data_IF_773687961604
#
_entry.id   IF_773687961604
#
_cell.length_a   1.000
_cell.length_b   1.000
_cell.length_c   1.000
_cell.angle_alpha   90.00
_cell.angle_beta   90.00
_cell.angle_gamma   90.00
#
_symmetry.space_group_name_H-M   'P 1'
#
loop_
_entity.id
_entity.type
_entity.pdbx_description
1 polymer ?
#
# COMPACT_ATOMS: atom_id res chain seq x y z
N UNK A 1 -8.63 7.08 -18.57
CA UNK A 1 -8.60 5.71 -17.51
C UNK A 1 -7.39 6.55 -16.59
N UNK A 2 -7.61 6.00 -15.13
CA UNK A 2 -6.83 6.90 -14.20
C UNK A 2 -6.06 5.48 -13.84
N UNK A 3 -4.60 5.05 -14.10
CA UNK A 3 -3.33 4.51 -13.36
C UNK A 3 -3.52 4.27 -11.90
N UNK A 4 -3.57 2.78 -11.49
CA UNK A 4 -3.28 2.67 -10.42
C UNK A 4 -1.48 2.34 -9.95
N UNK A 5 -0.98 2.84 -9.38
CA UNK A 5 0.18 2.02 -8.85
C UNK A 5 0.07 1.25 -7.57
N UNK A 6 1.00 -0.04 -7.53
CA UNK A 6 1.14 -0.64 -6.28
C UNK A 6 2.69 -0.43 -6.09
N UNK A 7 2.50 0.18 -5.05
CA UNK A 7 3.83 0.47 -3.72
C UNK A 7 4.07 -1.18 -3.28
N UNK A 8 4.63 -2.18 -4.02
CA UNK A 8 4.82 -3.41 -3.25
C UNK A 8 6.11 -4.01 -3.21
N UNK A 9 6.24 -5.07 -2.51
CA UNK A 9 6.97 -5.63 -1.78
C UNK A 9 7.28 -5.91 -0.70
N UNK A 10 6.27 -5.68 0.16
CA UNK A 10 6.39 -5.55 1.94
C UNK A 10 5.30 -6.78 2.35
N UNK A 11 5.11 -7.78 1.75
CA UNK A 11 5.89 -8.76 1.17
C UNK A 11 5.50 -8.77 -0.68
N UNK A 12 5.94 -9.66 -1.32
CA UNK A 12 6.33 -9.36 -2.37
C UNK A 12 4.82 -10.78 -2.80
N UNK A 13 4.27 -11.57 -2.61
CA UNK A 13 3.70 -12.74 -2.40
C UNK A 13 2.19 -11.85 -2.23
N UNK A 14 2.06 -10.68 -1.22
CA UNK A 14 0.90 -9.91 -0.99
C UNK A 14 0.55 -9.37 -1.90
N UNK A 15 1.64 -8.17 -3.00
CA UNK A 15 1.48 -7.91 -3.69
C UNK A 15 0.98 -8.28 -5.31
N UNK A 16 1.59 -9.71 -5.52
CA UNK A 16 1.12 -10.60 -6.42
C UNK A 16 -0.93 -11.06 -5.94
N UNK A 17 -1.30 -11.15 -5.08
CA UNK A 17 -2.09 -11.19 -4.42
C UNK A 17 -3.18 -10.46 -4.84
N UNK A 18 -2.38 -9.04 -4.45
CA UNK A 18 -3.29 -7.38 -4.02
C UNK A 18 -3.56 -7.32 -5.73
N UNK A 19 -2.87 -7.82 -6.75
CA UNK A 19 -3.11 -7.48 -8.73
C UNK A 19 -4.09 -8.83 -8.64
N UNK A 20 -4.10 -9.68 -8.08
CA UNK A 20 -4.92 -10.82 -8.96
C UNK A 20 -6.19 -10.36 -8.27
N UNK A 21 -6.38 -9.68 -6.79
CA UNK A 21 -7.69 -9.29 -6.46
C UNK A 21 -8.58 -8.40 -7.26
N UNK A 22 -7.19 -6.71 -7.49
CA UNK A 22 -7.99 -6.27 -8.25
C UNK A 22 -8.75 -6.33 -9.59
N UNK A 23 -8.02 -7.00 -10.37
CA UNK A 23 -8.21 -8.20 -11.55
C UNK A 23 -9.50 -8.76 -11.92
N UNK A 24 -9.49 -9.25 -10.84
CA UNK A 24 -10.68 -10.34 -10.48
C UNK A 24 -12.31 -9.41 -9.96
N UNK A 25 -11.69 -8.25 -9.27
CA UNK A 25 -13.02 -7.41 -8.42
C UNK A 25 -13.48 -6.69 -10.19
N UNK A 26 -12.60 -6.10 -10.99
CA UNK A 26 -12.88 -5.11 -11.68
C UNK A 26 -14.04 -5.70 -12.82
N UNK A 27 -14.92 -5.06 -12.74
CA UNK A 27 -15.99 -5.42 -13.92
C UNK A 27 -15.61 -5.04 -15.23
N UNK A 28 -15.26 -6.12 -15.83
CA UNK A 28 -14.76 -5.72 -17.27
C UNK A 28 -14.97 -6.63 -18.50
N UNK A 29 -15.75 -7.09 -19.51
CA UNK A 29 -16.02 -7.71 -20.12
C UNK A 29 -14.84 -7.92 -21.01
N UNK A 30 -13.62 -7.07 -21.39
CA UNK A 30 -12.79 -6.65 -22.26
C UNK A 30 -11.31 -6.28 -21.40
N UNK A 31 -10.12 -6.73 -21.72
CA UNK A 31 -8.83 -6.37 -21.20
C UNK A 31 -8.69 -4.67 -21.25
N UNK A 32 -9.48 -3.76 -22.25
CA UNK A 32 -9.23 -2.60 -22.23
C UNK A 32 -10.03 -1.99 -21.01
N UNK A 33 -10.67 -2.60 -20.98
CA UNK A 33 -11.83 -2.12 -19.85
C UNK A 33 -11.19 -2.21 -18.03
N UNK A 34 -10.34 -2.70 -18.35
CA UNK A 34 -9.16 -3.58 -17.03
C UNK A 34 -8.61 -1.91 -16.38
N UNK A 35 -8.75 -2.07 -15.18
CA UNK A 35 -7.88 -0.86 -14.81
C UNK A 35 -6.25 -1.17 -15.11
N UNK A 36 -5.54 -0.04 -15.53
CA UNK A 36 -4.09 0.42 -15.86
C UNK A 36 -3.34 0.08 -14.43
N UNK A 37 -2.49 -0.83 -14.17
CA UNK A 37 -1.56 -1.23 -13.36
C UNK A 37 -0.56 -0.98 -13.27
N UNK A 38 0.71 -0.06 -12.62
CA UNK A 38 1.54 0.17 -12.49
C UNK A 38 2.11 -1.04 -11.22
N UNK A 39 3.39 -2.11 -11.12
CA UNK A 39 3.45 -2.69 -10.19
C UNK A 39 4.93 -2.13 -10.11
N UNK A 40 4.90 -1.78 -8.93
CA UNK A 40 6.63 -1.95 -8.11
C UNK A 40 6.64 -2.67 -7.34
N UNK A 41 7.16 -3.77 -7.09
CA UNK A 41 7.51 -5.22 -5.53
C UNK A 41 9.26 -4.79 -5.62
N UNK A 42 9.41 -3.69 -4.69
CA UNK A 42 10.50 -3.57 -4.54
C UNK A 42 10.84 -3.87 -3.03
N UNK A 43 11.25 -5.45 -2.75
CA UNK A 43 11.90 -6.03 -1.78
C UNK A 43 12.59 -5.76 -0.98
N UNK A 44 13.62 -4.58 -1.46
CA UNK A 44 14.61 -4.06 -0.65
C UNK A 44 14.37 -2.85 0.20
N UNK A 45 12.95 -2.52 0.42
CA UNK A 45 12.22 -1.92 1.40
C UNK A 45 12.64 -2.06 3.17
N UNK A 46 13.31 -1.62 3.72
CA UNK A 46 14.03 -2.46 4.66
C UNK A 46 12.74 -3.03 5.75
N UNK A 47 12.49 -4.00 6.95
CA UNK A 47 11.87 -4.29 7.49
C UNK A 47 11.04 -3.14 8.65
N UNK A 48 9.99 -2.39 8.49
CA UNK A 48 9.27 -1.88 8.82
C UNK A 48 8.77 -2.19 10.54
N UNK A 49 8.44 -3.39 11.03
CA UNK A 49 8.44 -4.12 11.79
C UNK A 49 9.45 -3.73 13.03
N UNK A 50 10.90 -4.18 12.21
CA UNK A 50 12.26 -4.32 12.95
C UNK A 50 12.30 -2.64 13.25
N UNK A 51 12.15 -1.86 12.06
CA UNK A 51 12.17 -0.67 12.97
C UNK A 51 11.58 0.47 14.20
N UNK A 52 9.85 -0.03 13.48
CA UNK A 52 9.20 0.81 14.42
C UNK A 52 9.18 0.04 15.62
N UNK A 53 10.07 -1.35 16.07
CA UNK A 53 9.88 -2.41 17.58
C UNK A 53 11.36 -1.44 17.99
N UNK A 54 11.94 -0.52 17.36
CA UNK A 54 14.12 -0.39 17.94
C UNK A 54 14.71 -1.15 17.78
N UNK A 55 14.45 -2.51 16.95
CA UNK A 55 15.06 -3.55 17.15
C UNK A 55 16.79 -3.29 16.65
N UNK A 56 17.74 -4.02 17.47
CA UNK A 56 18.94 -3.10 16.64
C UNK A 56 19.23 -3.51 15.48
N UNK A 57 20.01 -2.56 15.01
CA UNK A 57 20.41 -2.86 13.23
C UNK A 57 19.54 -2.75 12.81
N UNK A 58 18.34 -2.21 12.86
CA UNK A 58 16.81 -1.68 12.02
C UNK A 58 17.48 -0.64 11.33
N UNK A 59 16.97 -0.62 9.89
CA UNK A 59 17.17 0.54 9.22
C UNK A 59 15.80 0.78 8.44
N UNK A 60 15.94 2.29 8.78
CA UNK A 60 14.99 3.16 8.58
C UNK A 60 14.54 3.06 7.13
N UNK A 61 12.95 2.94 7.18
CA UNK A 61 12.68 2.06 5.56
C UNK A 61 11.72 3.41 4.69
N UNK A 62 11.45 4.61 5.66
CA UNK A 62 11.14 6.20 4.88
C UNK A 62 11.96 6.10 3.69
N UNK A 63 13.19 6.52 3.46
CA UNK A 63 13.60 6.89 2.39
C UNK A 63 13.54 6.08 1.60
N UNK A 64 13.75 4.75 1.34
CA UNK A 64 12.94 3.32 0.14
C UNK A 64 11.61 3.39 0.10
N UNK A 65 10.44 4.10 1.19
CA UNK A 65 9.57 3.93 0.65
C UNK A 65 8.86 5.44 -0.09
N UNK A 66 9.63 6.65 0.41
CA UNK A 66 9.49 7.77 -0.22
C UNK A 66 9.64 7.52 -2.09
N UNK A 67 10.89 6.98 -2.01
CA UNK A 67 11.59 6.87 -3.64
C UNK A 67 10.95 5.73 -4.55
N UNK A 68 10.23 5.16 -3.59
CA UNK A 68 9.50 4.44 -4.49
C UNK A 68 8.25 4.50 -4.56
N UNK A 69 7.62 5.25 -4.05
CA UNK A 69 6.37 6.20 -4.05
C UNK A 69 6.73 7.43 -5.39
N UNK A 70 7.86 7.85 -5.33
CA UNK A 70 8.15 8.92 -5.69
C UNK A 70 8.37 8.60 -7.89
N UNK A 71 8.83 7.43 -8.04
CA UNK A 71 9.35 6.12 -9.02
C UNK A 71 7.64 6.52 -9.63
N UNK A 72 6.80 6.23 -8.60
CA UNK A 72 5.30 5.61 -9.25
C UNK A 72 4.58 7.04 -9.57
N UNK A 73 4.75 8.31 -8.89
CA UNK A 73 4.10 9.73 -8.91
C UNK A 73 4.02 10.42 -10.16
N UNK A 74 4.62 10.22 -10.78
CA UNK A 74 5.19 10.50 -11.93
C UNK A 74 4.11 9.37 -13.15
N UNK A 75 3.75 8.69 -12.83
CA UNK A 75 2.96 7.76 -13.74
C UNK A 75 1.69 7.09 -13.28
N UNK A 76 1.87 7.21 -12.76
CA UNK A 76 0.16 6.88 -11.74
C UNK A 76 -1.03 8.07 -11.10
N UNK A 77 -1.72 8.31 -11.00
CA UNK A 77 -2.81 9.01 -10.31
C UNK A 77 -3.33 8.53 -9.37
N UNK A 78 -3.27 6.95 -8.65
CA UNK A 78 -3.12 6.56 -7.26
C UNK A 78 -2.16 5.34 -7.09
N UNK A 79 -2.05 6.01 -5.58
CA UNK A 79 -0.92 4.59 -5.31
C UNK A 79 -1.73 3.85 -4.17
N UNK A 80 -1.63 2.62 -4.19
CA UNK A 80 -1.98 1.78 -3.26
C UNK A 80 -1.00 1.22 -3.11
N UNK A 81 -0.98 0.77 -1.68
CA UNK A 81 0.25 0.26 -0.67
C UNK A 81 -0.09 -1.54 0.01
N UNK A 82 0.03 -2.30 -0.45
CA UNK A 82 -0.60 -3.51 0.52
C UNK A 82 0.18 -3.96 1.38
N UNK A 83 0.34 -3.19 2.55
CA UNK A 83 1.28 -3.28 3.52
C UNK A 83 0.65 -2.39 5.39
N UNK A 84 -0.21 -3.34 5.16
CA UNK A 84 -0.59 -2.35 7.07
C UNK A 84 0.44 -1.30 7.51
N UNK A 85 1.43 -2.38 7.78
CA UNK A 85 2.88 -1.64 8.78
C UNK A 85 3.39 -0.69 8.06
N UNK A 86 3.56 -0.54 7.19
CA UNK A 86 3.63 0.53 5.84
C UNK A 86 3.24 2.14 6.29
N UNK A 87 1.71 1.63 6.74
CA UNK A 87 1.09 2.80 6.94
C UNK A 87 1.58 3.81 8.16
N UNK A 88 2.40 3.12 8.83
CA UNK A 88 3.34 4.29 10.31
C UNK A 88 3.65 5.50 9.00
N UNK A 89 4.13 4.67 8.29
CA UNK A 89 5.22 6.12 7.46
C UNK A 89 4.18 6.93 6.38
N UNK A 90 2.88 6.59 6.56
CA UNK A 90 1.84 7.07 5.26
C UNK A 90 2.05 8.56 5.31
N UNK A 91 2.16 9.70 6.04
CA UNK A 91 2.37 10.87 6.18
C UNK A 91 3.67 11.46 5.50
N UNK A 92 4.80 10.86 5.92
CA UNK A 92 6.12 11.09 4.68
C UNK A 92 5.95 10.60 3.69
N UNK A 93 5.17 9.64 2.89
CA UNK A 93 5.27 9.15 1.82
C UNK A 93 3.97 9.79 1.06
N UNK A 94 3.16 10.33 1.71
CA UNK A 94 2.36 11.34 1.14
C UNK A 94 2.82 12.61 0.28
N UNK A 95 3.63 12.92 1.67
CA UNK A 95 4.44 14.12 1.49
C UNK A 95 5.28 14.35 0.09
N UNK A 96 5.94 13.21 -0.33
CA UNK A 96 6.63 12.96 -1.71
C UNK A 96 5.68 12.91 -2.62
N UNK A 97 4.91 12.89 -2.98
CA UNK A 97 3.73 12.85 -3.74
C UNK A 97 3.31 14.10 -4.50
N UNK A 98 3.46 14.54 -5.88
CA UNK A 98 3.07 15.68 -6.23
C UNK A 98 1.83 15.48 -7.19
N UNK A 99 1.39 14.42 -7.50
CA UNK A 99 0.49 13.63 -8.83
C UNK A 99 -0.12 13.14 -7.98
N UNK A 100 0.35 11.76 -7.65
CA UNK A 100 -0.82 10.99 -7.31
C UNK A 100 -1.37 10.83 -5.93
N UNK A 101 -2.49 10.22 -5.46
CA UNK A 101 -3.17 10.06 -4.41
C UNK A 101 -2.61 8.95 -4.08
N UNK A 102 -2.17 9.06 -2.55
CA UNK A 102 -1.84 7.59 -1.93
C UNK A 102 -3.11 7.09 -0.83
N UNK A 103 -3.37 5.94 -1.37
CA UNK A 103 -5.02 5.23 -0.69
C UNK A 103 -4.29 5.30 0.95
N UNK A 104 -4.97 5.51 1.75
CA UNK A 104 -4.62 4.94 3.07
C UNK A 104 -5.71 3.72 3.67
N UNK A 105 -5.22 2.50 3.18
CA UNK A 105 -6.00 1.38 3.75
C UNK A 105 -6.60 1.54 4.85
N UNK A 106 -5.86 1.86 5.84
CA UNK A 106 -6.42 1.77 7.29
C UNK A 106 -7.57 2.33 7.51
N UNK A 107 -7.33 3.85 6.51
CA UNK A 107 -8.72 4.81 7.14
C UNK A 107 -9.79 4.19 6.03
N UNK A 108 -9.57 3.59 5.06
CA UNK A 108 -10.44 3.10 3.88
C UNK A 108 -11.23 1.76 4.82
N UNK A 109 -10.05 0.82 5.67
CA UNK A 109 -10.90 -0.35 6.01
C UNK A 109 -11.89 0.25 7.52
N UNK A 110 -11.91 1.48 8.15
CA UNK A 110 -12.16 1.51 9.42
C UNK A 110 -13.77 2.32 8.75
N UNK A 111 -13.85 2.94 7.45
CA UNK A 111 -14.99 4.08 6.98
C UNK A 111 -15.49 2.49 6.50
N UNK A 112 -15.34 1.40 5.65
CA UNK A 112 -15.83 0.65 5.25
C UNK A 112 -16.49 -0.35 7.08
N UNK A 113 -15.68 -0.63 7.69
CA UNK A 113 -16.28 -1.07 9.01
C UNK A 113 -17.71 -0.35 9.49
N UNK A 114 -17.30 1.20 9.67
CA UNK A 114 -18.70 2.22 9.79
C UNK A 114 -19.76 1.98 9.01
N UNK A 115 -19.79 2.06 7.39
CA UNK A 115 -20.40 1.72 6.80
C UNK A 115 -21.84 0.34 7.32
N UNK A 116 -20.71 -0.68 7.34
CA UNK A 116 -21.57 -1.94 7.92
C UNK A 116 -21.90 -1.78 9.31
N UNK A 117 -21.92 -0.94 10.01
CA UNK A 117 -22.37 -1.01 11.51
C UNK A 117 -21.62 -1.99 12.50
N UNK A 118 -20.40 -1.99 11.73
CA UNK A 118 -19.98 -3.25 12.80
C UNK A 118 -19.62 -2.40 14.10
N UNK A 119 -19.09 -2.61 14.77
CA UNK A 119 -18.91 -1.74 16.49
C UNK A 119 -17.97 -2.45 16.81
N UNK A 120 -17.51 -3.39 16.63
CA UNK A 120 -15.88 -4.24 17.42
C UNK A 120 -15.52 -4.73 16.83
N UNK A 121 -14.10 -4.91 16.40
CA UNK A 121 -13.68 -5.62 15.47
C UNK A 121 -12.14 -5.65 16.04
N UNK A 122 -11.82 -7.54 15.43
CA UNK A 122 -10.69 -7.88 15.93
C UNK A 122 -9.65 -7.37 15.32
N UNK A 123 -8.14 -7.56 16.15
CA UNK A 123 -7.06 -7.22 14.88
C UNK A 123 -6.07 -8.58 15.13
N UNK A 124 -5.92 -8.52 14.01
CA UNK A 124 -4.69 -9.81 13.48
C UNK A 124 -3.71 -9.29 12.63
N UNK A 125 -2.37 -8.92 13.50
CA UNK A 125 -1.59 -8.48 12.39
C UNK A 125 0.31 -8.34 12.94
N UNK A 126 0.91 -8.11 12.26
CA UNK A 126 2.17 -7.96 12.81
C UNK A 126 2.56 -7.20 14.25
N UNK A 127 3.81 -7.48 15.02
CA UNK A 127 4.10 -6.73 16.21
C UNK A 127 4.35 -5.24 15.88
N UNK A 128 4.44 -4.73 14.98
CA UNK A 128 4.90 -3.40 14.38
C UNK A 128 3.30 -2.57 14.42
N UNK A 129 2.68 -3.66 14.01
CA UNK A 129 0.93 -2.60 13.52
C UNK A 129 0.62 -2.43 14.74
N UNK A 130 0.58 -3.59 15.54
CA UNK A 130 -0.21 -3.66 16.97
C UNK A 130 0.75 -2.02 17.89
#
# INVERSE_FOLDING_TARGET
>A
MKTLGILGGMGPMATACFMERITAMTAADTDQEQIPVIVYSNTQIPDRSAYLLGRPQAENPVTALRQTAHFLDGACDYIAMPCVTAHAFYTQIQQELSHAVLFNMVELTVQSLKAQNIKKAGLLATDGTI
#
